data_IF_756123814056
#
_entry.id   IF_756123814056
#
_cell.length_a   1.000
_cell.length_b   1.000
_cell.length_c   1.000
_cell.angle_alpha   90.00
_cell.angle_beta   90.00
_cell.angle_gamma   90.00
#
_symmetry.space_group_name_H-M   'P 1'
#
loop_
_entity.id
_entity.type
_entity.pdbx_description
1 polymer ?
#
# COMPACT_ATOMS: atom_id res chain seq x y z
N UNK A 1 -12.43 -26.53 25.42
CA UNK A 1 -12.38 -27.00 23.91
C UNK A 1 -11.98 -26.14 22.94
N UNK A 2 -10.97 -26.38 21.97
CA UNK A 2 -10.21 -25.13 21.13
C UNK A 2 -11.22 -24.19 20.63
N UNK A 3 -12.38 -23.96 20.39
CA UNK A 3 -12.98 -23.62 20.13
C UNK A 3 -13.19 -22.01 21.17
N UNK A 4 -13.19 -22.50 22.17
CA UNK A 4 -13.99 -21.08 23.39
C UNK A 4 -11.93 -20.26 23.58
N UNK A 5 -11.21 -21.17 22.88
CA UNK A 5 -9.47 -20.42 23.09
C UNK A 5 -9.99 -19.18 22.07
N UNK A 6 -9.75 -19.77 20.73
CA UNK A 6 -9.48 -19.16 19.56
C UNK A 6 -10.66 -19.14 18.33
N UNK A 7 -11.81 -18.70 18.86
CA UNK A 7 -12.85 -18.45 17.91
C UNK A 7 -12.46 -17.86 16.37
N UNK A 8 -11.73 -16.69 16.39
CA UNK A 8 -11.03 -16.14 15.03
C UNK A 8 -10.47 -17.24 14.18
N UNK A 9 -9.85 -18.18 14.88
CA UNK A 9 -9.11 -19.25 13.83
C UNK A 9 -9.96 -20.16 13.43
N UNK A 10 -10.74 -20.36 14.25
CA UNK A 10 -12.30 -21.62 13.86
C UNK A 10 -12.97 -20.82 12.60
N UNK A 11 -13.62 -19.77 13.12
CA UNK A 11 -13.59 -19.02 12.09
C UNK A 11 -13.60 -19.09 10.21
N UNK A 12 -12.01 -19.01 10.62
CA UNK A 12 -11.06 -18.86 9.85
C UNK A 12 -11.15 -20.06 8.82
N UNK A 13 -11.08 -21.07 9.69
CA UNK A 13 -11.00 -22.93 9.16
C UNK A 13 -12.15 -23.29 8.56
N UNK A 14 -13.68 -22.54 9.06
CA UNK A 14 -14.67 -23.13 8.56
C UNK A 14 -14.98 -21.97 7.23
N UNK A 15 -13.74 -21.33 6.80
CA UNK A 15 -14.35 -20.38 6.14
C UNK A 15 -15.52 -19.25 6.11
N UNK A 16 -15.98 -18.98 7.38
CA UNK A 16 -17.32 -18.09 7.85
C UNK A 16 -16.74 -16.32 7.77
N UNK A 17 -16.51 -15.85 6.54
CA UNK A 17 -15.78 -14.78 6.75
C UNK A 17 -16.66 -13.36 7.19
N UNK A 18 -18.23 -13.88 6.77
CA UNK A 18 -19.39 -13.19 7.22
C UNK A 18 -19.40 -13.03 9.35
N UNK A 19 -19.33 -14.16 9.95
CA UNK A 19 -19.18 -14.22 11.04
C UNK A 19 -18.31 -13.93 11.69
N UNK A 20 -16.59 -14.00 10.91
CA UNK A 20 -15.73 -13.35 11.17
C UNK A 20 -15.69 -11.47 11.21
N UNK A 21 -16.11 -11.22 10.19
CA UNK A 21 -16.45 -9.46 10.37
C UNK A 21 -16.93 -9.32 11.19
N UNK A 22 -18.31 -10.01 11.48
CA UNK A 22 -19.65 -9.92 12.92
C UNK A 22 -18.52 -9.76 13.86
N UNK A 23 -17.73 -10.45 14.65
CA UNK A 23 -16.69 -11.04 15.29
C UNK A 23 -16.03 -10.03 15.45
N UNK A 24 -15.16 -9.24 14.08
CA UNK A 24 -14.40 -8.76 14.36
C UNK A 24 -14.93 -7.07 14.82
N UNK A 25 -15.75 -6.94 14.46
CA UNK A 25 -16.41 -5.46 15.03
C UNK A 25 -16.73 -5.42 16.15
N UNK A 26 -16.73 -6.18 16.74
CA UNK A 26 -17.14 -5.81 18.19
C UNK A 26 -16.29 -5.45 18.72
N UNK A 27 -15.00 -5.22 18.80
CA UNK A 27 -13.76 -4.67 18.87
C UNK A 27 -12.80 -5.51 20.38
N UNK A 28 -13.27 -7.01 20.62
CA UNK A 28 -12.68 -7.16 22.19
C UNK A 28 -12.28 -8.34 21.25
N UNK A 29 -11.56 -8.75 20.26
CA UNK A 29 -10.73 -9.91 19.79
C UNK A 29 -9.71 -9.68 19.54
N UNK A 30 -8.68 -9.72 19.75
CA UNK A 30 -6.78 -9.49 19.43
C UNK A 30 -7.02 -10.15 17.95
N UNK A 31 -6.70 -9.92 16.92
CA UNK A 31 -6.46 -10.05 15.36
C UNK A 31 -4.99 -10.62 15.51
N UNK A 32 -3.68 -10.07 16.51
CA UNK A 32 -2.71 -10.85 16.12
C UNK A 32 -2.38 -12.47 17.01
N UNK A 33 -3.29 -12.92 17.73
CA UNK A 33 -3.33 -13.96 18.66
C UNK A 33 -3.19 -15.05 18.00
N UNK A 34 -2.49 -15.87 18.28
CA UNK A 34 -1.40 -16.65 17.82
C UNK A 34 -2.14 -18.24 18.33
N UNK A 35 -2.35 -19.18 17.31
CA UNK A 35 -3.27 -20.75 17.88
C UNK A 35 -1.71 -21.51 18.20
N UNK A 36 -1.65 -22.35 18.56
CA UNK A 36 -1.00 -23.54 19.41
C UNK A 36 -0.16 -23.84 18.34
N UNK A 37 -0.14 -23.62 17.49
CA UNK A 37 0.54 -23.64 16.11
C UNK A 37 1.58 -23.04 15.89
N UNK A 38 1.69 -21.83 16.01
CA UNK A 38 2.06 -20.98 16.12
C UNK A 38 1.80 -19.65 14.65
N UNK A 39 0.53 -20.24 14.58
CA UNK A 39 -0.17 -18.90 13.32
C UNK A 39 -0.99 -17.84 14.07
N UNK A 40 -0.83 -16.82 13.13
CA UNK A 40 -1.79 -16.40 13.23
C UNK A 40 -3.00 -16.66 11.99
N UNK A 41 -4.29 -15.45 12.59
CA UNK A 41 -5.70 -16.03 11.79
C UNK A 41 -5.16 -15.50 10.50
N UNK A 42 -4.50 -14.51 10.17
CA UNK A 42 -4.15 -14.10 8.86
C UNK A 42 -3.33 -14.83 8.04
N UNK A 43 -2.50 -15.65 8.89
CA UNK A 43 -1.46 -16.50 8.21
C UNK A 43 -2.58 -18.26 7.84
N UNK A 44 -3.65 -18.37 8.74
CA UNK A 44 -4.32 -19.38 8.74
C UNK A 44 -5.31 -18.91 7.24
N UNK A 45 -5.35 -18.18 7.32
CA UNK A 45 -6.55 -17.52 5.84
C UNK A 45 -5.34 -17.95 4.80
N UNK A 46 -4.20 -17.44 4.62
CA UNK A 46 -3.60 -17.48 3.44
C UNK A 46 -3.03 -18.72 3.67
N UNK A 47 -2.80 -19.84 4.54
CA UNK A 47 -2.39 -21.02 4.41
C UNK A 47 -3.68 -22.10 3.47
N UNK A 48 -4.81 -21.52 3.73
CA UNK A 48 -6.09 -22.39 3.35
C UNK A 48 -6.60 -21.98 2.13
N UNK A 49 -5.90 -20.78 1.02
CA UNK A 49 -6.04 -19.99 0.39
C UNK A 49 -7.51 -19.26 0.43
N UNK A 50 -8.00 -18.92 1.68
CA UNK A 50 -9.54 -18.25 2.17
C UNK A 50 -8.99 -16.62 1.53
N UNK A 51 -9.52 -16.65 0.53
CA UNK A 51 -9.70 -14.86 -0.23
C UNK A 51 -10.20 -14.08 0.50
N UNK A 52 -11.40 -14.31 0.75
CA UNK A 52 -12.53 -12.93 1.48
C UNK A 52 -12.31 -13.07 3.55
N UNK A 53 -11.54 -14.50 3.52
CA UNK A 53 -11.50 -14.18 5.17
C UNK A 53 -10.26 -13.33 5.41
N UNK A 54 -9.00 -13.80 4.39
CA UNK A 54 -8.20 -12.51 4.49
C UNK A 54 -8.57 -10.87 4.45
N UNK A 55 -8.97 -11.00 3.15
CA UNK A 55 -9.60 -9.43 2.81
C UNK A 55 -9.93 -8.48 4.27
N UNK A 56 -11.10 -9.46 5.05
CA UNK A 56 -11.90 -9.14 6.25
C UNK A 56 -10.66 -8.80 7.69
N UNK A 57 -9.64 -9.66 7.18
CA UNK A 57 -8.29 -9.62 8.57
C UNK A 57 -7.68 -8.26 8.07
N UNK A 58 -7.05 -8.60 6.61
CA UNK A 58 -6.57 -7.25 6.30
C UNK A 58 -7.36 -5.88 6.54
N UNK A 59 -8.09 -5.60 6.39
CA UNK A 59 -9.39 -4.46 6.62
C UNK A 59 -9.01 -4.09 7.99
N UNK A 60 -8.45 -5.00 9.68
CA UNK A 60 -8.68 -4.57 10.23
C UNK A 60 -7.03 -4.43 10.89
N UNK A 61 -5.69 -4.15 10.14
CA UNK A 61 -4.99 -4.05 9.90
C UNK A 61 -3.76 -4.73 10.82
N UNK A 62 -4.20 -6.16 10.19
CA UNK A 62 -3.35 -7.11 10.86
C UNK A 62 -2.13 -7.36 10.15
N UNK A 63 -0.55 -7.85 10.81
CA UNK A 63 0.26 -7.13 10.78
C UNK A 63 0.96 -8.31 9.51
N UNK A 64 1.44 -8.03 8.51
CA UNK A 64 1.90 -8.68 7.50
C UNK A 64 3.41 -9.04 7.21
N UNK A 65 4.01 -8.25 8.21
CA UNK A 65 5.24 -8.09 8.23
C UNK A 65 6.14 -9.49 9.44
N UNK A 66 5.01 -9.87 10.07
CA UNK A 66 5.33 -11.56 10.84
C UNK A 66 6.00 -12.73 9.80
N UNK A 67 6.94 -13.35 10.63
CA UNK A 67 7.16 -14.34 9.74
C UNK A 67 6.43 -15.48 10.71
N UNK A 68 6.26 -16.78 10.00
CA UNK A 68 5.38 -17.77 10.70
C UNK A 68 6.28 -18.85 11.34
N UNK A 69 6.39 -19.93 11.46
CA UNK A 69 7.12 -20.85 12.53
C UNK A 69 8.39 -21.34 11.67
N UNK A 70 7.97 -21.64 10.21
CA UNK A 70 9.24 -22.04 9.05
C UNK A 70 9.97 -20.79 8.88
N UNK A 71 9.71 -19.45 9.38
CA UNK A 71 10.51 -18.32 9.33
C UNK A 71 9.96 -17.53 7.73
N UNK A 72 8.60 -18.31 6.38
CA UNK A 72 8.42 -17.99 5.77
C UNK A 72 7.46 -16.54 5.92
N UNK A 73 7.61 -15.52 5.06
CA UNK A 73 6.63 -14.09 4.63
C UNK A 73 5.22 -14.92 4.84
N UNK A 74 4.37 -13.88 5.36
CA UNK A 74 3.07 -14.71 4.60
C UNK A 74 2.79 -14.38 2.94
N UNK A 75 3.73 -13.46 2.44
CA UNK A 75 3.49 -13.11 1.21
C UNK A 75 4.09 -14.51 0.17
N UNK A 76 5.04 -15.24 1.01
CA UNK A 76 5.92 -16.58 0.27
C UNK A 76 4.47 -17.04 0.75
N UNK A 77 3.94 -17.21 1.75
CA UNK A 77 2.92 -18.35 1.67
C UNK A 77 1.89 -18.66 0.86
N UNK A 78 1.47 -17.14 0.41
CA UNK A 78 0.74 -16.82 -0.50
C UNK A 78 0.89 -17.19 -1.87
N UNK A 79 1.91 -17.49 -2.35
CA UNK A 79 3.04 -17.96 -3.57
C UNK A 79 2.94 -19.15 -3.28
N UNK A 80 2.89 -19.54 -2.45
CA UNK A 80 2.55 -21.07 -2.35
C UNK A 80 1.35 -22.10 -2.63
N UNK A 81 -0.03 -21.41 -2.23
CA UNK A 81 -0.95 -21.52 -2.62
C UNK A 81 -1.45 -21.50 -3.95
N UNK A 82 -0.65 -20.81 -4.93
CA UNK A 82 -0.81 -20.75 -6.24
C UNK A 82 -2.22 -19.67 -6.77
N UNK A 83 -2.82 -19.00 -5.91
CA UNK A 83 -3.96 -18.18 -6.49
C UNK A 83 -3.31 -16.65 -6.43
N UNK A 84 -3.33 -16.52 -7.75
CA UNK A 84 -3.08 -15.02 -8.19
C UNK A 84 -3.58 -13.61 -7.64
N UNK A 85 -4.90 -13.74 -7.21
CA UNK A 85 -5.44 -13.15 -6.90
C UNK A 85 -5.50 -12.66 -5.12
N UNK A 86 -5.31 -13.56 -4.39
CA UNK A 86 -4.44 -14.02 -2.90
C UNK A 86 -3.23 -13.07 -2.81
N UNK A 87 -2.39 -13.23 -3.32
CA UNK A 87 -0.90 -12.81 -3.33
C UNK A 87 -1.29 -11.00 -4.56
N UNK A 88 -2.23 -11.18 -5.00
CA UNK A 88 -2.27 -9.22 -5.46
C UNK A 88 -3.28 -8.64 -4.23
N UNK A 89 -3.65 -9.27 -3.49
CA UNK A 89 -4.32 -9.01 -2.45
C UNK A 89 -3.15 -8.42 -1.72
N UNK A 90 -2.89 -9.42 -1.08
CA UNK A 90 -1.46 -9.21 -0.18
C UNK A 90 -0.40 -7.85 -0.50
N UNK A 91 -0.20 -8.05 -1.89
CA UNK A 91 0.50 -7.37 -2.27
C UNK A 91 0.30 -5.72 -2.26
N UNK A 92 -0.96 -5.50 -2.32
CA UNK A 92 -1.23 -4.38 -2.66
C UNK A 92 -1.51 -3.54 -0.98
N UNK A 93 -2.02 -4.38 0.07
CA UNK A 93 -1.93 -4.23 1.37
C UNK A 93 -0.92 -4.15 1.71
N UNK A 94 0.27 -4.59 1.56
CA UNK A 94 1.76 -4.15 1.97
C UNK A 94 1.67 -3.29 1.61
N UNK A 95 2.13 -2.51 0.22
CA UNK A 95 2.48 -1.85 -0.42
C UNK A 95 1.63 -0.56 -0.02
N UNK A 96 0.14 -0.67 0.24
CA UNK A 96 -0.63 0.52 0.91
C UNK A 96 0.27 0.88 2.74
N UNK A 97 0.24 -0.27 3.38
CA UNK A 97 0.82 -0.26 4.80
C UNK A 97 2.64 0.81 4.63
N UNK A 98 3.40 0.17 3.72
CA UNK A 98 5.01 0.92 3.84
C UNK A 98 4.50 2.07 3.20
N UNK A 99 3.28 2.89 2.34
CA UNK A 99 3.28 4.30 1.73
C UNK A 99 2.89 4.86 2.76
N UNK A 100 1.82 4.46 3.26
CA UNK A 100 1.30 5.05 4.98
C UNK A 100 2.54 5.70 5.93
N UNK A 101 3.38 4.28 6.30
CA UNK A 101 4.38 4.66 7.05
C UNK A 101 5.33 5.65 6.71
N UNK A 102 5.28 5.70 5.62
CA UNK A 102 6.63 6.67 4.89
C UNK A 102 5.92 8.19 4.88
N UNK A 103 4.75 7.75 4.47
CA UNK A 103 3.80 9.21 4.84
C UNK A 103 3.74 9.95 6.32
N UNK A 104 3.62 9.22 7.31
CA UNK A 104 3.50 9.72 8.81
C UNK A 104 4.47 10.52 9.03
N UNK A 105 5.93 10.62 8.56
CA UNK A 105 6.41 11.65 9.22
C UNK A 105 6.51 12.74 8.14
N UNK A 106 5.51 12.91 7.35
CA UNK A 106 5.33 14.23 6.40
C UNK A 106 4.91 15.25 6.87
N UNK A 107 3.94 15.29 8.02
CA UNK A 107 2.86 16.13 8.81
C UNK A 107 3.81 17.06 9.72
N UNK A 108 4.85 16.17 10.13
CA UNK A 108 5.74 16.92 11.20
C UNK A 108 6.65 17.84 10.21
N UNK A 109 7.05 17.26 9.52
CA UNK A 109 8.18 17.83 8.72
C UNK A 109 7.03 19.34 8.08
N UNK A 110 6.52 19.14 7.46
CA UNK A 110 5.80 20.27 7.08
C UNK A 110 5.32 20.96 8.23
N UNK A 111 5.05 20.65 9.21
CA UNK A 111 4.89 21.88 10.30
C UNK A 111 6.51 22.32 10.88
N UNK A 112 7.12 21.50 10.79
CA UNK A 112 8.50 22.44 10.76
C UNK A 112 9.14 23.53 10.03
N UNK A 113 8.72 23.08 8.41
CA UNK A 113 8.61 24.07 7.24
C UNK A 113 7.99 25.04 7.73
N UNK A 114 6.62 24.94 8.16
CA UNK A 114 5.76 26.17 8.48
C UNK A 114 6.65 27.12 9.22
N UNK A 115 7.23 26.61 9.92
CA UNK A 115 7.70 28.03 11.35
C UNK A 115 8.97 28.44 10.99
N UNK A 116 9.56 27.64 10.13
CA UNK A 116 10.85 28.41 9.09
C UNK A 116 10.36 29.68 8.56
N UNK A 117 11.06 30.81 8.87
CA UNK A 117 10.09 32.10 8.27
C UNK A 117 10.83 32.20 6.91
N UNK A 118 11.95 31.67 7.18
CA UNK A 118 12.82 32.06 5.83
C UNK A 118 12.97 30.74 5.17
N UNK A 119 12.37 29.96 4.94
CA UNK A 119 12.41 28.41 4.12
C UNK A 119 12.08 29.09 2.48
N UNK A 120 12.62 28.80 1.65
CA UNK A 120 11.92 28.76 0.11
C UNK A 120 12.42 27.56 -0.51
N UNK A 121 11.92 27.46 -1.44
CA UNK A 121 11.62 25.68 -2.15
C UNK A 121 12.22 26.56 -4.06
N UNK A 122 13.39 26.37 -3.96
CA UNK A 122 13.57 26.55 -5.86
C UNK A 122 13.80 25.22 -6.26
N UNK A 123 12.52 25.25 -6.87
CA UNK A 123 12.43 24.06 -7.87
C UNK A 123 12.18 24.19 -9.19
N UNK A 124 13.84 23.56 -9.03
CA UNK A 124 14.42 23.61 -10.47
C UNK A 124 13.66 22.53 -11.95
N UNK A 125 13.12 22.89 -12.92
CA UNK A 125 12.49 22.21 -14.40
C UNK A 125 13.73 21.79 -14.93
N UNK A 126 14.71 21.35 -14.49
CA UNK A 126 15.65 20.83 -15.88
C UNK A 126 14.29 19.72 -16.65
N UNK A 127 13.88 20.20 -18.18
CA UNK A 127 13.25 19.77 -19.14
C UNK A 127 14.33 18.75 -19.83
N UNK A 128 14.94 17.96 -19.16
CA UNK A 128 15.64 16.61 -20.06
C UNK A 128 15.54 16.28 -21.05
N UNK A 129 14.12 16.49 -21.66
CA UNK A 129 13.81 15.68 -22.99
C UNK A 129 13.23 16.96 -23.89
N UNK A 130 14.28 17.67 -24.37
CA UNK A 130 13.09 18.53 -25.78
C UNK A 130 12.87 17.04 -27.22
N UNK A 131 12.46 16.28 -26.86
CA UNK A 131 11.92 15.37 -28.03
C UNK A 131 11.43 15.81 -29.22
N UNK A 132 11.95 17.22 -29.76
CA UNK A 132 11.84 17.19 -30.84
C UNK A 132 12.13 16.38 -32.02
N UNK A 133 10.91 15.31 -32.34
CA UNK A 133 11.29 14.09 -33.61
C UNK A 133 11.25 15.21 -34.55
N UNK A 134 12.30 15.66 -35.47
CA UNK A 134 12.74 16.20 -36.57
C UNK A 134 12.13 15.40 -37.41
N UNK A 135 10.94 15.33 -38.06
CA UNK A 135 10.43 14.37 -39.24
C UNK A 135 10.25 15.44 -40.16
N UNK A 136 10.96 15.51 -40.64
CA UNK A 136 10.47 16.12 -42.36
C UNK A 136 10.98 17.79 -42.77
N UNK A 137 12.47 17.93 -42.91
CA UNK A 137 12.78 18.82 -44.05
C UNK A 137 11.40 19.61 -44.21
N UNK A 138 11.85 20.89 -44.51
CA UNK A 138 11.68 22.40 -44.98
C UNK A 138 12.94 23.44 -44.75
N UNK A 139 13.40 23.54 -46.33
CA UNK A 139 14.04 24.70 -46.76
C UNK A 139 14.52 25.78 -46.54
N UNK A 140 15.69 26.33 -46.55
CA UNK A 140 15.93 27.39 -46.78
C UNK A 140 15.08 28.74 -46.17
N UNK A 141 16.40 29.36 -45.81
CA UNK A 141 16.95 31.11 -45.89
C UNK A 141 15.85 31.88 -45.28
N UNK A 142 15.61 32.15 -44.03
CA UNK A 142 15.16 33.91 -43.90
C UNK A 142 15.34 34.18 -42.01
N UNK A 143 15.91 34.90 -41.20
CA UNK A 143 15.70 35.23 -40.20
C UNK A 143 14.64 36.04 -39.93
N UNK A 144 13.74 34.71 -38.78
CA UNK A 144 12.19 35.34 -38.46
C UNK A 144 12.66 35.97 -37.13
N UNK A 145 12.28 37.50 -37.26
CA UNK A 145 12.06 38.57 -36.30
C UNK A 145 10.63 38.40 -35.88
N UNK A 146 10.22 37.65 -34.82
CA UNK A 146 8.77 37.94 -34.42
C UNK A 146 9.01 37.16 -33.09
N UNK A 147 9.68 37.41 -31.77
CA UNK A 147 8.74 37.19 -30.53
C UNK A 147 7.67 38.54 -30.48
N UNK A 148 6.46 37.88 -30.15
CA UNK A 148 5.40 38.52 -29.27
C UNK A 148 5.81 37.97 -27.45
N UNK A 149 6.78 38.58 -27.07
CA UNK A 149 6.27 38.95 -25.44
C UNK A 149 4.67 39.25 -25.25
N UNK A 150 4.16 38.57 -24.74
CA UNK A 150 2.71 38.87 -23.56
C UNK A 150 3.01 38.13 -22.38
N UNK A 151 3.98 39.18 -21.33
CA UNK A 151 3.09 38.88 -19.90
C UNK A 151 2.15 39.51 -19.50
N UNK A 152 1.25 38.89 -19.47
CA UNK A 152 -0.20 40.39 -19.12
C UNK A 152 -0.26 39.64 -17.18
N UNK A 153 0.50 40.88 -16.78
CA UNK A 153 0.49 41.14 -15.34
C UNK A 153 -1.02 41.48 -15.33
N UNK A 154 -2.15 41.26 -14.23
CA UNK A 154 -2.88 41.39 -14.07
C UNK A 154 -3.31 41.23 -12.40
N UNK A 155 -3.33 42.18 -12.03
CA UNK A 155 -3.78 42.70 -10.47
C UNK A 155 -4.24 42.18 -10.15
#
# INVERSE_FOLDING_TARGET
MAREAFPLHVLVWNNQYLELELELQKDEQDVERVDPRGRTPLELAVCLGHLESTRVLLRRSADTTRNNAQGWTILQEAVSTGDPELVQLVLQYRDFKRATERLAGIPELLSKLRQARDFYVEMKWEFTSWEVSFSTTWLDSSPCSSWPGQIETLA
#
